data_IF_060752779674
#
_entry.id   IF_060752779674
#
_cell.length_a   1.000
_cell.length_b   1.000
_cell.length_c   1.000
_cell.angle_alpha   90.00
_cell.angle_beta   90.00
_cell.angle_gamma   90.00
#
_symmetry.space_group_name_H-M   'P 1'
#
loop_
_entity.id
_entity.type
_entity.pdbx_description
1 polymer ?
#
# COMPACT_ATOMS: atom_id res chain seq x y z
N UNK A 1 -49.72 37.17 -58.28
CA UNK A 1 -48.53 37.92 -58.98
C UNK A 1 -48.27 38.63 -58.16
N UNK A 2 -46.81 38.37 -57.55
CA UNK A 2 -46.14 39.52 -57.28
C UNK A 2 -44.81 39.14 -57.12
N UNK A 3 -43.66 39.40 -57.90
CA UNK A 3 -42.57 39.21 -57.80
C UNK A 3 -41.71 40.24 -56.98
N UNK A 4 -40.26 39.83 -56.86
CA UNK A 4 -39.31 41.04 -55.94
C UNK A 4 -39.20 40.52 -55.18
N UNK A 5 -37.67 40.87 -54.18
CA UNK A 5 -36.18 41.30 -55.06
C UNK A 5 -35.52 39.90 -54.36
N UNK A 6 -34.36 39.51 -54.75
CA UNK A 6 -33.22 39.06 -54.05
C UNK A 6 -31.86 40.01 -53.68
N UNK A 7 -31.74 40.68 -52.92
CA UNK A 7 -30.14 41.41 -53.03
C UNK A 7 -29.06 39.75 -52.33
N UNK A 8 -28.22 40.11 -53.45
CA UNK A 8 -26.68 39.45 -52.94
C UNK A 8 -26.02 40.24 -51.92
N UNK A 9 -25.67 39.99 -50.80
CA UNK A 9 -24.57 40.55 -50.21
C UNK A 9 -23.34 39.83 -49.98
N UNK A 10 -21.94 40.16 -50.41
CA UNK A 10 -20.76 39.50 -49.91
C UNK A 10 -20.27 38.66 -48.81
N UNK A 11 -19.55 37.66 -48.91
CA UNK A 11 -19.06 36.89 -47.98
C UNK A 11 -17.51 37.55 -47.57
N UNK A 12 -17.36 37.85 -46.32
CA UNK A 12 -16.14 38.13 -45.49
C UNK A 12 -15.59 37.10 -44.74
N UNK A 13 -14.72 36.12 -45.54
CA UNK A 13 -14.22 34.99 -44.88
C UNK A 13 -13.30 36.09 -43.70
N UNK A 14 -13.60 35.78 -42.62
CA UNK A 14 -12.71 36.09 -41.42
C UNK A 14 -11.75 35.20 -40.80
N UNK A 15 -10.45 34.94 -41.35
CA UNK A 15 -9.85 33.59 -40.72
C UNK A 15 -9.68 34.17 -39.46
N UNK A 16 -9.88 33.48 -38.09
CA UNK A 16 -10.12 33.33 -36.93
C UNK A 16 -8.54 32.31 -36.77
N UNK A 17 -7.71 33.24 -36.38
CA UNK A 17 -6.51 32.74 -35.84
C UNK A 17 -7.13 31.55 -34.47
N UNK A 18 -7.43 30.50 -34.28
CA UNK A 18 -7.18 29.97 -32.90
C UNK A 18 -6.31 29.35 -32.15
N UNK A 19 -5.84 30.27 -31.19
CA UNK A 19 -4.82 30.09 -30.10
C UNK A 19 -4.95 29.24 -29.05
N UNK A 20 -4.64 27.70 -30.16
CA UNK A 20 -5.09 26.69 -29.01
C UNK A 20 -3.87 27.02 -27.41
N UNK A 21 -4.32 27.64 -26.88
CA UNK A 21 -3.22 27.29 -25.48
C UNK A 21 -2.80 26.39 -25.07
N UNK A 22 -2.16 25.28 -24.94
CA UNK A 22 -2.23 24.48 -23.93
C UNK A 22 -1.21 24.81 -22.96
N UNK A 23 -2.37 24.76 -21.82
CA UNK A 23 -2.34 25.16 -20.65
C UNK A 23 -1.87 23.63 -20.00
N UNK A 24 0.02 23.45 -20.18
CA UNK A 24 0.41 22.71 -19.51
C UNK A 24 0.18 22.49 -17.86
N UNK A 25 -0.56 22.47 -16.89
CA UNK A 25 -0.81 22.11 -15.98
C UNK A 25 0.01 20.82 -15.55
N UNK A 26 1.73 21.96 -15.30
CA UNK A 26 2.29 20.72 -14.27
C UNK A 26 2.10 20.55 -13.26
N UNK A 27 1.47 19.13 -13.23
CA UNK A 27 1.44 18.73 -12.01
C UNK A 27 2.32 18.43 -11.22
N UNK A 28 2.53 19.13 -10.47
CA UNK A 28 3.68 19.06 -8.79
C UNK A 28 2.80 17.52 -8.57
N UNK A 29 3.07 16.26 -9.08
CA UNK A 29 2.60 15.50 -8.25
C UNK A 29 3.88 15.44 -7.17
N UNK A 30 3.54 16.06 -6.28
CA UNK A 30 3.92 15.79 -4.28
C UNK A 30 4.60 14.53 -4.52
N UNK A 31 5.64 13.74 -4.74
CA UNK A 31 6.19 12.39 -4.03
C UNK A 31 5.77 12.73 -2.78
N UNK A 32 4.80 11.56 -2.40
CA UNK A 32 4.40 11.56 -1.33
C UNK A 32 5.59 11.15 -0.54
N UNK A 33 6.17 12.15 0.12
CA UNK A 33 7.31 11.85 1.05
C UNK A 33 6.70 11.14 2.54
N UNK A 34 7.00 9.73 2.53
CA UNK A 34 6.61 8.95 3.65
C UNK A 34 6.89 9.53 5.14
N UNK A 35 6.62 9.45 6.54
CA UNK A 35 7.39 9.85 7.36
C UNK A 35 7.17 9.24 8.20
N UNK A 36 8.87 8.89 9.30
CA UNK A 36 9.16 8.33 9.95
C UNK A 36 8.54 8.89 11.67
N UNK A 37 7.55 9.66 11.48
CA UNK A 37 6.98 10.00 12.98
C UNK A 37 6.21 8.78 13.76
N UNK A 38 5.95 7.61 13.12
CA UNK A 38 4.62 6.71 13.07
C UNK A 38 5.68 5.45 13.73
N UNK A 39 6.40 5.32 13.26
CA UNK A 39 7.47 4.06 13.91
C UNK A 39 7.42 3.91 15.15
N UNK A 40 6.88 2.66 15.74
CA UNK A 40 7.33 1.33 15.35
C UNK A 40 6.27 0.86 13.61
N UNK A 41 5.28 1.44 13.33
CA UNK A 41 4.74 1.74 12.59
C UNK A 41 4.79 2.05 10.86
N UNK A 42 4.62 1.95 9.68
CA UNK A 42 4.59 2.75 8.51
C UNK A 42 3.93 4.00 8.94
N UNK A 43 3.94 4.85 8.33
CA UNK A 43 3.51 5.83 7.57
C UNK A 43 1.65 5.47 7.16
N UNK A 44 0.69 5.59 7.85
CA UNK A 44 -0.49 4.86 7.28
C UNK A 44 -0.97 5.96 6.24
N UNK A 45 -0.37 7.12 5.51
CA UNK A 45 -1.09 7.49 4.28
C UNK A 45 -0.02 6.77 3.04
N UNK A 46 0.93 5.94 3.49
CA UNK A 46 1.89 5.59 2.20
C UNK A 46 1.49 3.74 2.82
N UNK A 47 1.71 3.45 3.61
CA UNK A 47 1.10 1.74 3.59
C UNK A 47 -0.09 1.66 4.76
N UNK A 48 -1.11 1.86 3.94
CA UNK A 48 -2.46 1.77 4.98
C UNK A 48 -2.80 0.04 5.48
N UNK A 49 -2.38 -0.59 4.42
CA UNK A 49 -2.00 -2.29 4.94
C UNK A 49 -3.42 -2.86 4.28
N UNK A 50 -2.61 -2.84 2.62
CA UNK A 50 -3.26 -3.42 1.39
C UNK A 50 -3.46 -4.68 2.07
N UNK A 51 -4.56 -5.57 1.51
CA UNK A 51 -5.22 -6.78 1.49
C UNK A 51 -5.17 -7.78 0.54
N UNK A 52 -5.24 -9.43 0.69
CA UNK A 52 -4.78 -10.19 -0.43
C UNK A 52 -6.52 -10.63 -0.71
N UNK A 53 -7.01 -10.04 -1.74
CA UNK A 53 -8.88 -10.23 -1.62
C UNK A 53 -8.67 -12.16 -2.10
N UNK A 54 -7.94 -12.93 -1.89
CA UNK A 54 -7.94 -14.04 -2.09
C UNK A 54 -8.09 -15.01 -0.81
N UNK A 55 -7.12 -13.98 0.16
CA UNK A 55 -7.48 -14.23 1.68
C UNK A 55 -8.88 -13.95 2.56
N UNK A 56 -9.83 -14.75 2.72
CA UNK A 56 -10.81 -14.37 3.19
C UNK A 56 -10.88 -15.20 4.14
N UNK A 57 -11.91 -14.65 5.43
CA UNK A 57 -12.51 -15.73 6.52
C UNK A 57 -12.93 -17.62 5.96
N UNK A 58 -13.63 -17.62 5.03
CA UNK A 58 -14.14 -18.21 4.15
C UNK A 58 -12.77 -19.44 3.49
N UNK A 59 -11.82 -18.76 2.89
CA UNK A 59 -10.32 -19.42 2.26
C UNK A 59 -9.41 -19.56 3.37
N UNK A 60 -9.18 -19.19 4.48
CA UNK A 60 -8.27 -19.60 5.42
C UNK A 60 -8.15 -21.07 5.37
N UNK A 61 -8.49 -22.05 5.31
CA UNK A 61 -8.27 -23.09 5.57
C UNK A 61 -7.82 -24.09 3.78
N UNK A 62 -7.51 -22.72 2.78
CA UNK A 62 -6.78 -23.58 1.83
C UNK A 62 -5.96 -22.23 1.26
N UNK A 63 -5.60 -21.12 2.42
CA UNK A 63 -4.49 -20.04 2.43
C UNK A 63 -3.85 -20.03 3.32
N UNK A 64 -3.94 -19.61 4.26
CA UNK A 64 -3.21 -18.98 5.30
C UNK A 64 -2.80 -19.99 6.26
N UNK A 65 -3.71 -20.91 6.62
CA UNK A 65 -3.54 -22.07 7.54
C UNK A 65 -2.99 -23.51 6.50
N UNK A 66 -2.94 -23.20 5.65
CA UNK A 66 -1.73 -24.78 4.58
C UNK A 66 -0.40 -24.21 4.93
N UNK A 67 0.17 -24.66 5.19
CA UNK A 67 1.48 -25.24 5.73
C UNK A 67 1.63 -24.93 3.94
N UNK A 68 3.24 -23.92 4.26
CA UNK A 68 3.61 -23.34 2.26
C UNK A 68 2.87 -22.49 2.05
N UNK A 69 1.78 -22.16 2.01
CA UNK A 69 1.22 -21.14 1.35
C UNK A 69 2.07 -19.73 1.06
N UNK A 70 2.06 -19.27 2.04
CA UNK A 70 2.84 -17.90 1.75
C UNK A 70 3.77 -17.99 1.25
N UNK A 71 5.09 -19.28 1.39
CA UNK A 71 6.00 -19.25 0.07
C UNK A 71 5.04 -19.08 -1.25
N UNK A 72 3.90 -19.51 -1.62
CA UNK A 72 3.95 -19.50 -3.15
C UNK A 72 3.06 -18.08 -3.34
N UNK A 73 2.75 -17.45 -2.58
CA UNK A 73 2.01 -16.14 -2.73
C UNK A 73 3.28 -14.95 -2.71
N UNK A 74 4.70 -15.43 -2.02
CA UNK A 74 6.06 -14.29 -1.60
C UNK A 74 6.33 -13.53 -2.90
N UNK A 75 6.51 -11.86 -2.60
CA UNK A 75 7.42 -11.49 -4.27
C UNK A 75 8.59 -12.18 -4.19
N UNK A 76 9.71 -12.14 -5.57
CA UNK A 76 10.87 -12.49 -5.37
C UNK A 76 11.88 -11.40 -4.78
N UNK A 77 12.68 -11.80 -4.04
CA UNK A 77 13.68 -10.70 -3.78
C UNK A 77 14.18 -9.73 -4.43
N UNK A 78 14.24 -9.87 -5.60
CA UNK A 78 14.70 -8.41 -6.25
C UNK A 78 13.97 -7.65 -6.72
N UNK A 79 12.19 -7.79 -6.51
CA UNK A 79 10.95 -7.09 -6.39
C UNK A 79 11.45 -6.22 -5.24
N UNK A 80 11.56 -6.69 -4.07
CA UNK A 80 11.24 -6.38 -2.80
C UNK A 80 12.75 -5.55 -2.78
N UNK A 81 14.04 -5.87 -3.51
CA UNK A 81 15.34 -5.50 -2.40
C UNK A 81 15.25 -3.98 -3.52
N UNK A 82 14.30 -3.95 -4.77
CA UNK A 82 14.06 -2.78 -5.44
C UNK A 82 12.84 -1.64 -5.28
N UNK A 83 11.96 -2.32 -4.49
CA UNK A 83 11.07 -1.26 -3.56
C UNK A 83 11.69 -0.35 -2.50
N UNK A 84 12.37 -1.53 -1.62
CA UNK A 84 13.28 -0.85 -0.55
C UNK A 84 14.11 0.13 -0.82
N UNK A 85 14.70 0.33 -1.75
CA UNK A 85 15.82 1.54 -2.16
C UNK A 85 14.90 2.67 -2.66
N UNK A 86 13.79 1.98 -2.92
CA UNK A 86 13.38 3.65 -3.64
C UNK A 86 12.26 4.00 -1.95
N UNK A 87 11.71 3.06 -1.27
CA UNK A 87 10.82 3.37 -0.37
C UNK A 87 11.99 4.45 1.02
N UNK A 88 13.03 3.44 0.95
CA UNK A 88 13.73 4.43 2.27
C UNK A 88 14.67 5.77 1.76
N UNK A 89 14.13 6.53 0.89
CA UNK A 89 14.18 7.69 0.27
C UNK A 89 13.26 8.21 -0.06
N UNK A 90 11.91 7.72 -0.44
CA UNK A 90 10.39 7.78 0.15
C UNK A 90 10.38 8.27 1.65
N UNK A 91 10.48 7.98 2.49
CA UNK A 91 10.51 8.04 4.02
C UNK A 91 11.74 8.77 4.48
N UNK A 92 12.33 9.53 3.33
CA UNK A 92 13.17 10.25 4.07
C UNK A 92 14.52 9.30 5.05
N UNK A 93 14.73 8.48 5.29
CA UNK A 93 16.00 8.24 5.68
C UNK A 93 17.02 8.52 5.77
N UNK A 94 18.05 9.32 7.02
CA UNK A 94 19.27 9.72 6.66
C UNK A 94 20.52 8.16 6.49
N UNK A 95 20.28 7.53 7.18
CA UNK A 95 20.58 5.95 6.77
C UNK A 95 20.16 5.41 5.72
N UNK A 96 20.61 4.92 4.68
CA UNK A 96 20.44 4.16 3.15
C UNK A 96 20.83 2.92 3.28
N UNK A 97 21.74 2.29 4.55
CA UNK A 97 22.46 0.79 4.23
C UNK A 97 21.13 0.04 4.37
N UNK A 98 20.62 -0.60 2.98
CA UNK A 98 19.34 -1.67 3.15
C UNK A 98 19.59 -2.96 4.25
N UNK A 99 20.83 -3.18 4.60
CA UNK A 99 20.47 -4.14 5.77
C UNK A 99 19.77 -3.96 7.17
N UNK A 100 19.69 -2.14 7.36
CA UNK A 100 19.55 -2.01 8.63
C UNK A 100 17.81 -1.69 8.25
N UNK A 101 17.00 -2.43 7.61
CA UNK A 101 15.85 -2.49 6.94
C UNK A 101 15.51 -4.03 6.63
N UNK A 102 13.97 -3.87 6.81
CA UNK A 102 13.45 -5.09 6.14
C UNK A 102 12.63 -4.57 5.53
N UNK A 103 12.31 -4.91 3.94
CA UNK A 103 11.35 -4.85 3.10
C UNK A 103 9.98 -6.05 3.51
N UNK A 104 9.42 -5.76 4.41
CA UNK A 104 8.29 -5.93 4.75
C UNK A 104 6.60 -5.72 5.25
N UNK A 105 6.01 -6.68 4.99
CA UNK A 105 4.62 -6.77 5.24
C UNK A 105 4.14 -6.10 5.94
N UNK A 106 3.05 -5.03 6.04
CA UNK A 106 2.44 -4.16 7.11
C UNK A 106 1.61 -5.66 8.12
N UNK A 107 0.20 -5.56 7.09
CA UNK A 107 0.03 -6.98 7.26
C UNK A 107 0.86 -8.27 6.80
N UNK A 108 1.11 -9.04 7.70
CA UNK A 108 2.06 -10.13 6.73
C UNK A 108 0.72 -10.84 6.33
N UNK A 109 1.50 -11.76 5.55
CA UNK A 109 0.96 -13.16 4.55
C UNK A 109 -0.12 -14.23 4.90
N UNK A 110 0.73 -13.80 6.27
CA UNK A 110 0.05 -15.05 7.46
C UNK A 110 -1.28 -14.51 7.65
N UNK A 111 -1.79 -13.26 7.75
CA UNK A 111 -3.16 -12.62 8.12
C UNK A 111 -3.62 -11.87 6.58
N UNK A 112 -3.17 -12.49 5.56
CA UNK A 112 -3.55 -12.10 4.40
C UNK A 112 -3.39 -10.72 3.73
N UNK A 113 -2.02 -10.43 3.74
CA UNK A 113 -2.00 -8.95 3.42
C UNK A 113 -1.01 -8.88 1.91
N UNK A 114 -1.92 -8.51 1.15
CA UNK A 114 -1.09 -7.64 -0.10
C UNK A 114 0.03 -8.65 -0.49
N UNK A 115 0.59 -9.36 -1.24
CA UNK A 115 1.74 -9.80 -1.32
C UNK A 115 2.47 -8.74 -2.27
N UNK A 116 2.24 -8.09 -3.39
CA UNK A 116 3.33 -7.10 -3.83
C UNK A 116 2.88 -5.35 -3.80
N UNK A 117 2.17 -5.04 -3.16
CA UNK A 117 1.12 -4.20 -3.24
C UNK A 117 1.73 -3.13 -1.92
N UNK A 118 2.84 -1.72 -3.07
CA UNK A 118 3.16 -1.28 -2.11
C UNK A 118 2.56 -0.42 -0.90
N UNK A 119 1.11 -0.47 -0.84
CA UNK A 119 0.72 0.31 0.30
C UNK A 119 0.09 -0.96 1.44
N UNK A 120 1.06 -2.43 1.15
CA UNK A 120 1.59 -3.29 2.19
C UNK A 120 2.92 -3.57 2.43
N UNK A 121 3.72 -2.98 1.70
CA UNK A 121 5.30 -3.20 1.84
C UNK A 121 5.33 -1.67 2.27
N UNK A 122 6.70 -2.14 3.20
CA UNK A 122 7.56 -0.58 3.75
C UNK A 122 8.86 -1.11 4.17
N UNK A 123 10.09 -0.52 4.02
CA UNK A 123 11.52 -0.72 4.87
C UNK A 123 11.16 -0.54 6.38
N UNK A 124 10.82 -1.36 6.90
CA UNK A 124 10.41 -1.37 8.46
C UNK A 124 12.08 -1.59 8.77
N UNK A 125 12.29 -0.75 9.81
CA UNK A 125 13.88 -0.72 10.58
C UNK A 125 14.29 -1.78 11.50
N UNK A 126 15.00 -2.64 11.06
CA UNK A 126 15.83 -3.42 11.92
C UNK A 126 16.17 -3.52 13.37
N UNK A 127 16.01 -2.21 14.01
CA UNK A 127 16.99 -1.01 14.72
C UNK A 127 15.85 -0.37 15.29
N UNK A 128 16.30 0.25 16.93
CA UNK A 128 15.35 0.37 17.75
C UNK A 128 14.64 0.05 19.12
N UNK A 129 13.70 0.01 19.55
CA UNK A 129 13.23 -0.60 20.87
C UNK A 129 12.25 -1.86 20.67
N UNK A 130 11.73 -1.82 19.05
CA UNK A 130 10.68 -2.54 18.43
C UNK A 130 11.05 -2.56 16.90
N UNK A 131 11.58 -4.16 16.43
CA UNK A 131 12.11 -4.69 15.74
C UNK A 131 11.17 -4.94 14.57
N UNK A 132 11.52 -5.16 13.34
CA UNK A 132 10.95 -6.31 12.47
C UNK A 132 10.94 -7.70 13.02
N UNK A 133 11.84 -8.11 13.74
CA UNK A 133 12.03 -9.45 14.50
C UNK A 133 10.86 -9.37 16.09
N UNK A 134 10.63 -7.96 16.40
CA UNK A 134 9.54 -8.14 17.28
C UNK A 134 8.21 -8.45 16.81
N UNK A 135 7.80 -7.77 15.91
CA UNK A 135 6.28 -7.92 14.93
C UNK A 135 6.10 -9.25 14.33
N UNK A 136 6.99 -9.66 13.98
CA UNK A 136 7.30 -11.25 13.64
C UNK A 136 6.74 -12.43 14.93
N UNK A 137 6.66 -11.98 15.90
CA UNK A 137 6.30 -12.82 17.37
C UNK A 137 4.91 -12.36 17.49
N UNK A 138 4.42 -11.23 17.24
CA UNK A 138 2.99 -10.91 16.95
C UNK A 138 2.24 -11.51 15.60
N UNK A 139 2.61 -11.13 14.55
CA UNK A 139 2.42 -12.62 13.25
C UNK A 139 1.94 -13.74 13.63
N UNK A 140 3.34 -14.25 14.42
CA UNK A 140 3.05 -15.43 14.45
C UNK A 140 2.12 -16.00 15.39
N UNK A 141 1.60 -15.24 16.32
CA UNK A 141 0.92 -16.04 17.17
C UNK A 141 -0.13 -15.46 16.66
N UNK A 142 -0.88 -14.33 16.33
CA UNK A 142 -1.99 -13.60 15.53
C UNK A 142 -2.58 -15.04 14.52
N UNK A 143 -1.66 -15.18 13.59
CA UNK A 143 -1.80 -16.65 12.40
C UNK A 143 -2.27 -17.63 13.58
N UNK A 144 -1.74 -18.28 14.41
CA UNK A 144 -2.10 -19.16 15.44
C UNK A 144 -3.48 -19.43 16.05
N UNK A 145 -4.15 -18.22 16.24
CA UNK A 145 -5.31 -17.63 16.81
C UNK A 145 -6.04 -17.83 15.86
N UNK A 146 -6.10 -17.42 14.81
CA UNK A 146 -6.60 -17.04 13.33
C UNK A 146 -6.73 -18.58 12.74
N UNK A 147 -6.27 -19.15 12.91
CA UNK A 147 -6.02 -20.76 12.93
C UNK A 147 -6.40 -21.71 13.86
N UNK A 148 -6.78 -21.10 14.56
CA UNK A 148 -7.19 -22.20 15.76
C UNK A 148 -8.53 -21.76 16.03
N UNK A 149 -9.46 -20.89 15.11
CA UNK A 149 -10.93 -20.58 15.46
C UNK A 149 -10.76 -19.33 16.78
N UNK A 150 -9.74 -18.81 17.32
CA UNK A 150 -9.55 -18.00 18.37
C UNK A 150 -9.95 -16.48 18.47
N UNK A 151 -9.78 -16.61 17.34
CA UNK A 151 -10.38 -14.65 16.46
C UNK A 151 -10.35 -14.85 14.97
N UNK A 152 -11.29 -14.10 14.61
CA UNK A 152 -11.76 -13.93 13.65
C UNK A 152 -10.54 -13.76 12.56
N UNK A 153 -10.09 -13.75 11.10
CA UNK A 153 -9.47 -13.23 10.12
C UNK A 153 -9.31 -11.53 10.42
N UNK A 154 -10.23 -10.73 10.28
CA UNK A 154 -10.98 -9.28 9.91
C UNK A 154 -10.70 -8.45 11.63
N UNK A 155 -10.41 -8.93 12.76
CA UNK A 155 -10.13 -8.69 13.99
C UNK A 155 -8.81 -8.90 14.00
N UNK A 156 -8.10 -9.70 13.77
CA UNK A 156 -6.28 -9.73 13.73
C UNK A 156 -6.07 -8.80 12.46
N UNK A 157 -6.61 -9.04 11.41
CA UNK A 157 -6.26 -7.50 10.46
C UNK A 157 -6.58 -6.27 11.30
N UNK A 158 -7.64 -5.93 11.89
CA UNK A 158 -7.71 -4.38 12.23
C UNK A 158 -6.58 -4.23 13.51
N UNK A 159 -6.72 -5.48 14.13
CA UNK A 159 -5.71 -5.32 15.11
C UNK A 159 -4.44 -4.87 15.09
N UNK A 160 -3.80 -5.79 13.72
CA UNK A 160 -2.22 -5.53 13.35
C UNK A 160 -2.23 -4.14 12.39
N UNK A 161 -3.33 -3.57 12.11
CA UNK A 161 -3.36 -2.28 11.34
C UNK A 161 -3.16 -1.42 12.24
N UNK A 162 -4.26 -1.61 12.96
CA UNK A 162 -4.53 -0.29 14.34
C UNK A 162 -3.12 -0.22 15.17
N UNK A 163 -2.23 -0.85 15.45
CA UNK A 163 -1.10 -0.92 16.49
C UNK A 163 -0.86 -2.48 16.80
N UNK A 164 0.54 -2.64 16.09
CA UNK A 164 0.65 -4.34 15.87
C UNK A 164 1.45 -4.79 17.41
N UNK A 165 1.85 -3.38 18.00
CA UNK A 165 2.60 -3.40 19.42
C UNK A 165 1.76 -3.95 20.87
N UNK A 166 0.38 -3.25 20.19
CA UNK A 166 -0.55 -3.74 21.34
C UNK A 166 -1.52 -4.79 20.97
N UNK A 167 -1.51 -5.64 19.41
CA UNK A 167 -3.04 -6.37 19.56
C UNK A 167 -2.97 -7.15 19.80
N UNK A 168 -1.92 -8.42 20.42
CA UNK A 168 -1.77 -9.55 21.62
C UNK A 168 -3.21 -8.96 22.53
N UNK A 169 -2.69 -7.84 23.40
CA UNK A 169 -3.43 -7.87 24.41
C UNK A 169 -4.90 -7.00 24.08
N UNK A 170 -4.79 -6.74 22.77
CA UNK A 170 -6.18 -5.72 22.61
C UNK A 170 -7.34 -6.99 22.27
N UNK A 171 -6.70 -8.18 21.92
CA UNK A 171 -7.16 -9.58 21.43
C UNK A 171 -7.23 -10.76 22.37
N UNK A 172 -7.26 -10.50 23.50
CA UNK A 172 -7.15 -11.08 25.22
C UNK A 172 -5.97 -12.53 24.76
N UNK A 173 -4.87 -12.51 23.69
CA UNK A 173 -3.79 -13.27 23.42
C UNK A 173 -2.63 -13.04 23.87
N UNK A 174 -2.59 -12.45 25.54
CA UNK A 174 -1.37 -11.84 26.21
C UNK A 174 -1.22 -12.68 26.57
#
# INVERSE_FOLDING_TARGET
>A
MSRTTRPVVTALSAFALAAAGLTFTAGTAHAQSCSQSYLPLPDPSCQPGALNPDVTQDTIGSTICVSGWTATVRPSSSYTTALKKQQIVEYGYTDTSTSDYEEDHFVPLELGGAPKDPQNLWPEPEYGNQTAGNKDTVENRLKKAVCAGQVSLSDAQNAIITDWTTALSNLGLS
#
